data_IF_906286928664
#
_entry.id   IF_906286928664
#
_cell.length_a   1.000
_cell.length_b   1.000
_cell.length_c   1.000
_cell.angle_alpha   90.00
_cell.angle_beta   90.00
_cell.angle_gamma   90.00
#
_symmetry.space_group_name_H-M   'P 1'
#
loop_
_entity.id
_entity.type
_entity.pdbx_description
1 polymer ?
#
# COMPACT_ATOMS: atom_id res chain seq x y z
N UNK A 1 -31.94 -23.96 20.70
CA UNK A 1 -33.25 -23.39 19.94
C UNK A 1 -33.30 -22.04 20.07
N UNK A 2 -32.56 -21.15 19.28
CA UNK A 2 -32.75 -19.80 19.38
C UNK A 2 -31.38 -19.30 18.78
N UNK A 3 -31.07 -18.62 17.18
CA UNK A 3 -29.78 -18.61 17.42
C UNK A 3 -29.24 -16.91 17.24
N UNK A 4 -28.53 -16.15 17.89
CA UNK A 4 -28.53 -14.93 18.75
C UNK A 4 -27.69 -14.10 16.94
N UNK A 5 -28.40 -13.82 16.93
CA UNK A 5 -28.42 -12.13 16.09
C UNK A 5 -27.80 -11.61 16.99
N UNK A 6 -26.57 -11.22 17.03
CA UNK A 6 -25.90 -9.85 17.81
C UNK A 6 -25.28 -8.81 16.31
N UNK A 7 -26.53 -8.06 16.11
CA UNK A 7 -25.86 -6.82 15.58
C UNK A 7 -25.57 -6.15 16.18
N UNK A 8 -23.96 -5.68 16.49
CA UNK A 8 -23.80 -4.48 17.41
C UNK A 8 -23.82 -3.53 16.56
N UNK A 9 -25.31 -2.55 16.71
CA UNK A 9 -25.12 -1.00 16.34
C UNK A 9 -24.08 -0.47 16.87
N UNK A 10 -23.25 -0.32 15.58
CA UNK A 10 -22.20 0.67 16.09
C UNK A 10 -22.75 2.02 15.65
N UNK A 11 -23.06 2.91 16.44
CA UNK A 11 -23.23 4.17 16.72
C UNK A 11 -22.67 5.38 15.82
N UNK A 12 -23.16 6.20 15.41
CA UNK A 12 -22.68 7.12 14.09
C UNK A 12 -21.93 8.00 15.42
N UNK A 13 -20.78 8.08 15.23
CA UNK A 13 -19.43 9.38 15.99
C UNK A 13 -18.83 9.03 15.53
N UNK A 14 -17.93 9.79 14.55
CA UNK A 14 -16.52 9.88 14.02
C UNK A 14 -16.53 8.91 12.66
N UNK A 15 -16.34 9.71 11.56
CA UNK A 15 -16.30 9.19 10.46
C UNK A 15 -14.24 9.68 10.56
N UNK A 16 -13.91 8.49 11.05
CA UNK A 16 -12.19 8.24 11.08
C UNK A 16 -11.91 8.31 9.84
N UNK A 17 -11.71 9.13 8.76
CA UNK A 17 -10.93 9.08 7.78
C UNK A 17 -9.61 7.69 8.04
N UNK A 18 -10.13 6.73 7.11
CA UNK A 18 -9.43 5.18 7.11
C UNK A 18 -7.69 5.74 6.32
N UNK A 19 -6.90 6.02 6.86
CA UNK A 19 -5.44 5.77 6.91
C UNK A 19 -5.32 4.62 5.86
N UNK A 20 -4.88 4.37 4.55
CA UNK A 20 -5.13 2.79 3.81
C UNK A 20 -4.41 2.10 4.80
N UNK A 21 -5.07 1.13 5.51
CA UNK A 21 -4.61 -0.34 6.34
C UNK A 21 -4.90 -1.33 4.82
N UNK A 22 -3.23 -1.16 4.74
CA UNK A 22 -2.86 -2.59 3.93
C UNK A 22 -4.15 -3.70 3.40
N UNK A 23 -4.93 -3.79 3.26
CA UNK A 23 -5.67 -5.28 2.91
C UNK A 23 -4.60 -6.15 2.65
N UNK A 24 -4.65 -7.51 3.57
CA UNK A 24 -4.39 -8.59 3.34
C UNK A 24 -5.13 -9.56 2.16
N UNK A 25 -4.88 -9.26 1.07
CA UNK A 25 -5.28 -10.09 0.34
C UNK A 25 -4.54 -11.60 0.26
N UNK A 26 -5.13 -12.70 1.11
CA UNK A 26 -5.15 -14.03 0.99
C UNK A 26 -5.90 -14.74 -0.22
N UNK A 27 -4.96 -14.78 -1.81
CA UNK A 27 -5.71 -14.93 -2.93
C UNK A 27 -4.87 -16.40 -3.12
N UNK A 28 -5.97 -17.07 -2.87
CA UNK A 28 -5.68 -19.23 -3.06
C UNK A 28 -5.91 -19.50 -4.32
N UNK A 29 -4.46 -19.03 -5.40
CA UNK A 29 -4.71 -19.35 -6.66
C UNK A 29 -4.23 -20.64 -7.24
N UNK A 30 -4.59 -21.67 -8.09
CA UNK A 30 -3.67 -22.64 -8.06
C UNK A 30 -2.58 -22.94 -8.83
N UNK A 31 -1.75 -23.42 -9.23
CA UNK A 31 -0.25 -24.04 -9.22
C UNK A 31 -0.09 -23.48 -10.64
N UNK A 32 0.86 -23.24 -10.73
CA UNK A 32 1.67 -23.04 -11.91
C UNK A 32 3.08 -21.88 -12.57
N UNK A 33 4.27 -22.44 -12.45
CA UNK A 33 5.38 -21.52 -13.39
C UNK A 33 6.58 -21.36 -12.15
N UNK A 34 7.38 -21.99 -12.48
CA UNK A 34 8.88 -21.49 -12.09
C UNK A 34 9.38 -20.33 -12.79
N UNK A 35 9.86 -19.06 -12.05
CA UNK A 35 10.33 -18.20 -13.13
C UNK A 35 11.33 -17.92 -12.52
N UNK A 36 13.06 -17.76 -13.36
CA UNK A 36 14.30 -17.34 -12.73
C UNK A 36 14.26 -16.16 -12.68
N UNK A 37 14.68 -15.55 -11.51
CA UNK A 37 14.85 -13.98 -11.81
C UNK A 37 16.26 -13.54 -12.88
N UNK A 38 14.87 -12.85 -13.99
CA UNK A 38 15.90 -12.60 -15.12
C UNK A 38 15.43 -11.07 -14.97
N UNK A 39 15.44 -10.02 -15.43
CA UNK A 39 15.19 -8.52 -15.99
C UNK A 39 13.83 -8.28 -16.90
N UNK A 40 12.82 -8.71 -15.77
CA UNK A 40 11.63 -9.11 -16.24
C UNK A 40 11.08 -7.42 -16.39
N UNK A 41 10.27 -7.42 -17.50
CA UNK A 41 10.02 -6.20 -18.17
C UNK A 41 8.78 -5.49 -17.22
N UNK A 42 8.67 -4.49 -17.17
CA UNK A 42 7.88 -3.57 -16.32
C UNK A 42 6.87 -2.97 -17.50
N UNK A 43 5.38 -3.14 -16.81
CA UNK A 43 4.13 -2.50 -17.60
C UNK A 43 4.72 -0.97 -17.00
N UNK A 44 3.66 -0.12 -17.44
CA UNK A 44 3.25 1.30 -16.45
C UNK A 44 1.84 1.02 -16.62
N UNK A 45 1.44 1.67 -15.22
CA UNK A 45 0.05 1.56 -14.93
C UNK A 45 -0.09 3.24 -14.56
N UNK A 46 -1.57 3.45 -15.64
CA UNK A 46 -1.17 5.49 -15.75
C UNK A 46 -3.09 5.68 -14.95
N UNK A 47 -3.13 6.40 -14.05
CA UNK A 47 -4.52 6.32 -13.00
C UNK A 47 -4.47 8.08 -13.71
N UNK A 48 -5.64 8.49 -14.96
CA UNK A 48 -5.82 9.49 -15.10
C UNK A 48 -7.02 10.57 -14.23
N UNK A 49 -7.52 9.71 -13.06
CA UNK A 49 -8.84 10.13 -12.99
C UNK A 49 -7.93 10.58 -11.25
N UNK A 50 -7.16 9.85 -10.92
CA UNK A 50 -6.09 10.49 -9.60
C UNK A 50 -4.60 11.11 -10.17
N UNK A 51 -4.13 10.93 -11.37
CA UNK A 51 -3.32 12.11 -11.71
C UNK A 51 -1.99 11.43 -11.18
N UNK A 52 -1.81 9.74 -11.78
CA UNK A 52 -0.64 9.31 -11.45
C UNK A 52 0.08 8.47 -12.21
N UNK A 53 0.91 7.52 -12.57
CA UNK A 53 1.80 6.51 -13.08
C UNK A 53 2.56 6.11 -12.16
N UNK A 54 2.77 4.48 -12.66
CA UNK A 54 3.88 3.81 -11.84
C UNK A 54 4.35 2.66 -12.91
N UNK A 55 5.33 2.10 -12.60
CA UNK A 55 5.89 0.86 -13.38
C UNK A 55 5.94 -0.47 -12.42
N UNK A 56 5.74 -1.32 -12.80
CA UNK A 56 5.31 -2.84 -11.90
C UNK A 56 5.91 -4.03 -12.74
N UNK A 57 6.31 -4.98 -12.38
CA UNK A 57 6.78 -5.85 -13.09
C UNK A 57 5.56 -6.59 -13.82
N UNK A 58 5.91 -7.22 -15.14
CA UNK A 58 5.08 -7.63 -16.11
C UNK A 58 4.27 -8.84 -15.72
N UNK A 59 4.62 -9.71 -14.90
CA UNK A 59 4.12 -11.05 -14.11
C UNK A 59 3.26 -10.53 -12.77
N UNK A 60 3.48 -9.45 -12.59
CA UNK A 60 2.52 -9.28 -11.17
C UNK A 60 1.14 -8.98 -11.72
N UNK A 61 0.28 -9.42 -10.94
CA UNK A 61 -1.21 -9.34 -11.06
C UNK A 61 -1.28 -7.70 -10.84
N UNK A 62 -2.59 -7.60 -11.31
CA UNK A 62 -3.29 -6.17 -10.86
C UNK A 62 -4.57 -5.95 -10.81
N UNK A 63 -5.13 -5.73 -9.49
CA UNK A 63 -6.61 -5.57 -9.23
C UNK A 63 -6.85 -4.08 -9.01
N UNK A 64 -7.58 -3.46 -9.11
CA UNK A 64 -8.31 -2.41 -9.34
C UNK A 64 -9.28 -1.85 -8.12
N UNK A 65 -9.06 -0.78 -7.46
CA UNK A 65 -10.18 -0.50 -6.31
C UNK A 65 -11.27 -0.33 -6.76
N UNK A 66 -12.37 -0.49 -6.32
CA UNK A 66 -13.73 0.05 -5.95
C UNK A 66 -14.20 1.61 -5.94
N UNK A 67 -14.65 2.13 -6.63
CA UNK A 67 -15.50 3.64 -6.38
C UNK A 67 -15.26 3.85 -4.91
N UNK A 68 -14.91 4.87 -4.61
CA UNK A 68 -15.01 4.93 -3.17
C UNK A 68 -13.94 4.44 -2.09
N UNK A 69 -13.23 3.34 -2.74
CA UNK A 69 -11.84 2.97 -1.81
C UNK A 69 -10.63 3.85 -1.80
N UNK A 70 -10.29 3.69 -0.47
CA UNK A 70 -9.08 4.26 -0.35
C UNK A 70 -7.59 3.79 -0.88
N UNK A 71 -7.51 2.64 -1.54
CA UNK A 71 -6.75 1.52 -2.11
C UNK A 71 -6.97 1.80 -3.65
N UNK A 72 -6.32 2.32 -4.14
CA UNK A 72 -7.14 2.71 -5.84
C UNK A 72 -6.57 1.36 -6.75
N UNK A 73 -5.46 0.40 -6.45
CA UNK A 73 -4.80 -0.11 -7.42
C UNK A 73 -3.85 -1.15 -5.80
N UNK A 74 -3.93 -2.23 -6.66
CA UNK A 74 -3.08 -3.16 -5.86
C UNK A 74 -2.29 -4.14 -6.92
N UNK A 75 -0.75 -4.49 -6.87
CA UNK A 75 -0.46 -5.25 -7.28
C UNK A 75 0.99 -6.11 -6.54
N UNK A 76 0.44 -7.99 -7.27
CA UNK A 76 0.80 -8.64 -6.50
C UNK A 76 1.61 -9.87 -7.15
N UNK A 77 3.17 -10.16 -6.64
CA UNK A 77 3.63 -11.38 -6.97
C UNK A 77 2.84 -12.65 -7.41
N UNK A 78 3.53 -13.43 -8.63
CA UNK A 78 3.40 -14.74 -8.20
C UNK A 78 3.94 -15.33 -7.07
N UNK A 79 3.52 -16.66 -6.69
CA UNK A 79 4.00 -17.45 -6.07
C UNK A 79 5.37 -18.14 -6.52
N UNK A 80 6.29 -17.38 -5.56
CA UNK A 80 7.63 -18.38 -5.76
C UNK A 80 7.96 -19.75 -6.29
N UNK A 81 7.35 -20.73 -5.36
CA UNK A 81 6.76 -22.15 -5.60
C UNK A 81 5.68 -22.01 -4.65
N UNK A 82 5.62 -23.51 -4.58
CA UNK A 82 4.43 -24.34 -4.14
C UNK A 82 4.38 -24.83 -2.65
N UNK A 83 5.59 -24.30 -1.81
CA UNK A 83 5.81 -23.69 -0.85
C UNK A 83 5.70 -22.25 0.07
N UNK A 84 5.71 -21.40 -0.86
CA UNK A 84 5.12 -19.59 -0.89
C UNK A 84 4.07 -19.60 -0.38
N UNK A 85 3.46 -19.05 1.15
CA UNK A 85 2.62 -18.95 1.41
C UNK A 85 1.96 -17.20 1.46
N UNK A 86 2.82 -16.55 1.08
CA UNK A 86 2.61 -15.18 1.10
C UNK A 86 3.43 -14.41 0.05
N UNK A 87 2.16 -13.91 -0.75
CA UNK A 87 2.43 -13.10 -2.80
C UNK A 87 2.91 -12.04 -1.96
N UNK A 88 3.89 -11.40 -2.28
CA UNK A 88 4.47 -9.95 -2.01
C UNK A 88 3.56 -9.28 -2.99
N UNK A 89 3.70 -7.77 -2.00
CA UNK A 89 2.37 -6.97 -2.78
C UNK A 89 2.47 -5.68 -2.78
N UNK A 90 2.42 -4.46 -3.52
CA UNK A 90 2.37 -3.65 -3.52
C UNK A 90 1.24 -3.02 -3.27
N UNK A 91 0.58 -1.70 -3.37
CA UNK A 91 -0.62 -1.15 -3.68
C UNK A 91 -0.07 0.50 -3.43
N UNK A 92 -1.19 1.21 -3.86
CA UNK A 92 -1.14 2.76 -3.96
C UNK A 92 -2.67 2.86 -3.22
N UNK A 93 -2.66 3.63 -2.30
CA UNK A 93 -3.99 4.76 -1.48
C UNK A 93 -4.22 5.90 -2.11
N UNK A 94 -5.09 6.95 -1.86
CA UNK A 94 -5.36 7.89 -1.83
C UNK A 94 -6.48 8.18 -1.02
N UNK A 95 -6.11 9.41 -0.30
CA UNK A 95 -6.90 9.88 0.96
C UNK A 95 -7.12 11.26 0.67
N UNK A 96 -8.04 11.50 0.43
CA UNK A 96 -8.65 13.03 0.62
C UNK A 96 -8.85 13.44 2.23
N UNK A 97 -7.37 14.54 2.17
CA UNK A 97 -7.29 15.27 2.96
C UNK A 97 -8.79 16.57 3.79
N UNK A 98 -9.32 16.07 4.95
CA UNK A 98 -10.23 17.22 5.22
C UNK A 98 -10.07 18.50 5.97
N UNK A 99 -9.00 18.76 6.02
CA UNK A 99 -8.49 20.32 6.03
C UNK A 99 -7.53 20.53 5.24
N UNK A 100 -7.75 21.82 4.75
CA UNK A 100 -6.79 22.55 3.48
C UNK A 100 -5.66 22.47 4.05
N UNK A 101 -4.37 22.40 3.22
CA UNK A 101 -2.73 22.78 3.97
C UNK A 101 -3.05 21.85 5.02
N UNK A 102 -3.42 20.52 5.01
CA UNK A 102 -3.04 19.97 6.03
C UNK A 102 -1.05 19.45 5.94
N UNK A 103 -0.60 19.63 7.43
CA UNK A 103 1.05 19.52 7.35
C UNK A 103 1.34 18.04 6.95
N UNK A 104 2.35 18.08 6.31
CA UNK A 104 2.99 16.46 6.01
C UNK A 104 3.42 15.75 7.50
N UNK A 105 3.58 16.70 8.31
CA UNK A 105 4.38 15.97 9.49
C UNK A 105 3.00 15.69 10.52
N UNK A 106 2.12 16.56 10.53
CA UNK A 106 0.75 16.25 11.20
C UNK A 106 -0.10 14.73 10.78
N UNK A 107 0.24 14.68 9.00
CA UNK A 107 -0.46 13.65 8.40
C UNK A 107 0.39 12.28 9.27
N UNK A 108 1.54 12.65 9.01
CA UNK A 108 3.03 11.36 9.72
C UNK A 108 2.63 10.87 10.86
N UNK A 109 2.24 11.96 11.62
CA UNK A 109 2.26 11.50 13.27
C UNK A 109 0.43 10.59 13.56
N UNK A 110 -0.38 10.93 12.59
CA UNK A 110 -1.83 10.43 13.01
C UNK A 110 -1.55 9.21 12.14
N UNK A 111 -0.79 8.79 11.06
CA UNK A 111 -0.38 7.71 10.04
C UNK A 111 -0.03 6.53 11.44
N UNK A 112 1.01 6.90 11.84
CA UNK A 112 2.50 6.31 12.15
C UNK A 112 1.17 5.60 13.82
N UNK A 113 0.63 6.62 14.54
CA UNK A 113 -0.33 6.30 15.30
C UNK A 113 -0.98 5.52 15.00
N UNK A 114 -2.18 5.33 13.67
CA UNK A 114 -2.80 4.07 13.31
C UNK A 114 -1.87 2.95 13.27
N UNK A 115 -0.98 3.10 12.61
CA UNK A 115 -0.26 1.43 11.88
C UNK A 115 -0.05 0.67 13.20
N UNK A 116 0.29 1.71 14.44
CA UNK A 116 0.37 0.79 15.63
C UNK A 116 -0.27 0.51 16.32
N UNK A 117 -1.42 1.28 15.92
CA UNK A 117 -2.83 0.96 16.64
C UNK A 117 -3.92 -0.66 15.61
N UNK A 118 -3.25 -0.97 15.05
CA UNK A 118 -3.83 -1.87 14.07
C UNK A 118 -3.32 -2.74 13.83
N UNK A 119 -1.63 -2.80 13.31
CA UNK A 119 -0.84 -3.88 13.84
C UNK A 119 -0.43 -4.69 14.90
N UNK A 120 -0.47 -5.92 15.17
CA UNK A 120 -0.16 -6.60 16.11
C UNK A 120 1.53 -6.84 16.12
N UNK A 121 2.03 -7.09 17.52
CA UNK A 121 3.52 -6.74 17.59
C UNK A 121 4.37 -5.50 16.70
N UNK A 122 3.47 -4.50 16.40
CA UNK A 122 4.02 -3.54 15.19
C UNK A 122 5.44 -3.29 16.00
N UNK A 123 6.50 -3.17 15.07
CA UNK A 123 7.71 -2.57 15.50
C UNK A 123 7.91 -1.61 13.77
N UNK A 124 8.22 -0.23 14.72
CA UNK A 124 8.94 0.81 13.45
C UNK A 124 10.89 0.17 13.08
N UNK A 125 10.80 0.08 11.82
CA UNK A 125 12.69 -0.23 11.83
C UNK A 125 13.48 0.82 11.59
N UNK A 126 12.97 1.88 10.65
CA UNK A 126 13.38 2.88 9.70
C UNK A 126 12.24 4.01 9.93
N UNK A 127 12.47 5.19 9.92
CA UNK A 127 11.65 6.43 9.65
C UNK A 127 13.26 7.55 8.74
N UNK A 128 12.83 8.15 7.80
CA UNK A 128 13.06 8.69 7.09
C UNK A 128 12.29 9.93 6.87
N UNK A 129 11.88 11.24 7.39
CA UNK A 129 11.56 12.33 7.54
C UNK A 129 12.31 13.13 6.34
N UNK A 130 12.75 13.11 5.63
CA UNK A 130 12.85 14.01 4.12
C UNK A 130 13.17 12.97 2.80
N UNK A 131 12.41 11.96 3.23
CA UNK A 131 12.29 11.35 1.78
C UNK A 131 11.69 12.22 0.61
N UNK A 132 11.80 11.80 -0.86
CA UNK A 132 10.95 12.24 -2.14
C UNK A 132 9.76 11.29 -2.59
N UNK A 133 8.87 11.74 -2.61
CA UNK A 133 7.95 11.07 -3.73
C UNK A 133 7.66 11.51 -4.95
N UNK A 134 8.00 11.54 -6.08
CA UNK A 134 7.92 12.24 -7.37
C UNK A 134 8.30 13.65 -7.38
N UNK A 135 9.42 13.92 -6.36
CA UNK A 135 9.71 15.80 -6.17
C UNK A 135 9.13 16.22 -5.21
N UNK A 136 8.49 15.62 -4.36
CA UNK A 136 7.88 16.32 -3.26
C UNK A 136 8.27 15.85 -2.24
N UNK A 137 8.30 16.66 -0.94
CA UNK A 137 8.45 16.32 0.11
C UNK A 137 7.56 15.13 0.71
N UNK A 138 8.03 13.90 1.26
CA UNK A 138 7.60 12.62 1.73
C UNK A 138 8.17 12.20 3.21
N UNK A 139 7.08 10.91 3.62
CA UNK A 139 7.83 10.26 4.51
C UNK A 139 8.05 8.68 3.99
N UNK A 140 9.07 8.20 4.87
CA UNK A 140 9.04 6.66 4.22
C UNK A 140 9.87 6.11 5.85
N UNK A 141 8.79 5.07 5.77
CA UNK A 141 9.10 4.21 6.93
C UNK A 141 9.42 2.78 6.32
N UNK A 142 10.21 2.01 7.34
CA UNK A 142 9.91 0.33 7.18
C UNK A 142 9.45 0.17 8.77
N UNK A 143 8.69 -0.50 8.43
CA UNK A 143 8.15 -1.28 9.77
C UNK A 143 7.88 -3.26 10.08
N UNK A 144 7.58 -3.59 10.99
CA UNK A 144 7.39 -5.13 10.69
C UNK A 144 6.21 -5.40 11.74
N UNK A 145 5.74 -6.31 11.60
CA UNK A 145 4.15 -7.04 12.64
C UNK A 145 4.41 -8.53 11.84
N UNK A 146 3.52 -9.09 12.85
CA UNK A 146 2.93 -11.01 12.69
C UNK A 146 1.88 -11.18 12.09
N UNK A 147 1.50 -11.82 11.44
CA UNK A 147 0.19 -12.39 10.81
C UNK A 147 0.13 -13.71 11.74
N UNK A 148 -0.66 -14.24 12.21
CA UNK A 148 -1.36 -15.19 12.06
C UNK A 148 -1.64 -15.92 11.55
N UNK A 149 -1.58 -17.12 10.83
CA UNK A 149 -1.76 -18.02 9.81
C UNK A 149 -2.12 -19.49 9.81
N UNK A 150 -3.31 -20.15 9.23
CA UNK A 150 -3.28 -21.67 9.67
C UNK A 150 -2.54 -22.44 9.83
N UNK A 151 -1.36 -21.96 9.76
CA UNK A 151 0.16 -22.95 9.19
C UNK A 151 1.35 -22.34 10.21
N UNK A 152 0.83 -20.88 11.12
CA UNK A 152 1.80 -20.62 11.94
C UNK A 152 1.84 -19.00 11.57
N UNK A 153 2.83 -18.68 12.23
CA UNK A 153 3.02 -17.36 12.44
C UNK A 153 3.84 -16.82 11.09
N UNK A 154 3.91 -16.04 11.02
CA UNK A 154 4.36 -14.95 9.77
C UNK A 154 5.22 -13.73 9.62
N UNK A 155 6.30 -13.45 9.92
CA UNK A 155 6.75 -11.90 10.19
C UNK A 155 6.72 -11.69 8.43
N UNK A 156 5.75 -10.26 8.59
CA UNK A 156 6.19 -9.81 7.69
C UNK A 156 6.60 -8.46 7.74
N UNK A 157 7.06 -7.67 6.61
CA UNK A 157 7.63 -6.37 6.40
C UNK A 157 7.37 -5.67 5.65
N UNK A 158 6.68 -4.12 6.26
CA UNK A 158 6.29 -3.29 5.20
C UNK A 158 7.09 -2.23 5.10
N UNK A 159 7.46 -1.51 3.68
CA UNK A 159 8.26 -0.25 3.70
C UNK A 159 6.35 0.29 2.73
N UNK A 160 6.39 1.96 3.68
CA UNK A 160 5.78 2.37 2.90
C UNK A 160 6.25 4.09 2.87
N UNK A 161 6.08 4.35 1.98
CA UNK A 161 6.24 6.14 1.49
C UNK A 161 5.22 6.78 0.98
N UNK A 162 5.01 7.94 1.88
CA UNK A 162 3.77 8.86 1.47
C UNK A 162 4.24 10.59 0.88
N UNK A 163 3.21 10.65 0.35
CA UNK A 163 3.59 12.83 0.19
C UNK A 163 2.44 13.23 0.17
N UNK A 164 1.80 14.51 0.04
CA UNK A 164 0.66 15.48 0.17
C UNK A 164 0.86 16.25 -0.91
N UNK A 165 -0.24 15.96 -1.93
CA UNK A 165 -0.06 17.02 -3.10
C UNK A 165 -1.48 17.55 -2.93
N UNK A 166 -1.46 18.59 -2.44
CA UNK A 166 -3.24 19.47 -3.29
C UNK A 166 -3.94 18.98 -1.63
N UNK A 167 -5.17 18.46 -1.79
CA UNK A 167 -5.78 17.64 -1.08
C UNK A 167 -5.64 16.30 -0.74
N UNK A 168 -5.26 15.57 -1.20
CA UNK A 168 -4.75 14.15 -1.40
C UNK A 168 -3.37 14.23 -0.95
N UNK A 169 -3.25 12.91 0.15
CA UNK A 169 -1.79 12.51 0.13
C UNK A 169 -2.09 10.98 -0.47
N UNK A 170 -1.10 10.54 -1.05
CA UNK A 170 -0.62 9.69 -1.93
C UNK A 170 0.10 8.61 -1.27
N UNK A 171 -0.21 7.51 -0.92
CA UNK A 171 0.29 6.38 -0.21
C UNK A 171 1.04 5.18 -0.77
N UNK A 172 2.16 4.79 -0.75
CA UNK A 172 3.22 3.85 -1.12
C UNK A 172 3.38 2.49 -0.36
N UNK A 173 2.53 1.74 -0.32
CA UNK A 173 2.49 0.73 0.59
C UNK A 173 3.31 -0.87 -0.14
N UNK A 174 4.42 -0.69 0.06
CA UNK A 174 4.97 -2.50 0.04
C UNK A 174 5.14 -3.52 1.01
N UNK A 175 4.07 -4.71 0.72
CA UNK A 175 4.31 -6.04 1.89
C UNK A 175 4.89 -6.74 1.26
N UNK A 176 5.72 -7.54 2.19
CA UNK A 176 6.74 -9.24 2.27
C UNK A 176 6.74 -9.60 3.13
N UNK A 177 7.67 -10.88 2.95
CA UNK A 177 7.97 -11.98 4.60
C UNK A 177 9.40 -10.90 4.93
N UNK A 178 9.34 -11.04 5.70
CA UNK A 178 10.68 -9.93 6.51
C UNK A 178 11.89 -10.94 5.74
N UNK A 179 11.45 -11.95 5.44
CA UNK A 179 13.04 -12.77 5.40
C UNK A 179 13.32 -12.62 3.94
N UNK A 180 12.31 -11.97 2.93
CA UNK A 180 12.41 -11.73 1.58
C UNK A 180 12.81 -9.92 1.21
N UNK A 181 12.93 -9.49 2.33
CA UNK A 181 13.08 -8.16 2.10
C UNK A 181 14.10 -7.32 1.30
N UNK A 182 15.43 -8.34 1.60
CA UNK A 182 16.21 -7.71 1.06
C UNK A 182 16.49 -7.58 -0.37
N UNK A 183 15.92 -9.11 -0.96
CA UNK A 183 15.99 -9.55 -2.30
C UNK A 183 14.61 -8.62 -3.36
N UNK A 184 13.82 -8.30 -2.32
CA UNK A 184 13.22 -7.17 -2.73
C UNK A 184 13.33 -5.67 -3.19
N UNK A 185 14.16 -5.45 -2.30
CA UNK A 185 14.30 -4.05 -2.01
C UNK A 185 15.02 -3.32 -2.98
N UNK A 186 15.56 -3.92 -4.00
CA UNK A 186 16.03 -3.05 -5.26
C UNK A 186 14.99 -2.85 -6.20
N UNK A 187 13.96 -3.93 -6.23
CA UNK A 187 12.32 -3.51 -6.96
C UNK A 187 11.79 -2.67 -6.51
N UNK A 188 11.41 -2.28 -5.18
CA UNK A 188 10.79 -1.22 -4.32
C UNK A 188 11.57 0.13 -4.73
N UNK A 189 12.77 0.26 -4.60
CA UNK A 189 12.96 1.53 -5.12
C UNK A 189 12.89 2.16 -6.57
N UNK A 190 13.38 0.95 -7.66
CA UNK A 190 12.61 1.28 -9.17
C UNK A 190 11.07 1.77 -8.98
N UNK A 191 10.15 0.63 -8.24
CA UNK A 191 9.01 1.28 -8.40
C UNK A 191 8.92 2.57 -7.51
N UNK A 192 9.33 2.80 -6.52
CA UNK A 192 9.27 4.50 -6.04
C UNK A 192 9.65 5.48 -6.90
N UNK A 193 11.27 5.03 -7.48
CA UNK A 193 11.64 6.32 -8.32
C UNK A 193 10.75 5.93 -9.72
N UNK A 194 9.86 5.19 -10.10
CA UNK A 194 9.31 5.27 -11.51
C UNK A 194 8.02 5.71 -10.99
N UNK A 195 7.50 6.23 -9.86
CA UNK A 195 6.18 6.55 -9.50
C UNK A 195 5.94 8.57 -9.60
N UNK A 196 5.01 8.82 -10.50
CA UNK A 196 5.01 10.18 -10.69
C UNK A 196 3.53 10.63 -10.50
N UNK A 197 3.12 11.81 -10.33
CA UNK A 197 1.96 12.85 -10.16
C UNK A 197 2.51 13.45 -11.08
N UNK A 198 1.01 13.13 -11.84
CA UNK A 198 0.69 13.99 -13.27
C UNK A 198 -0.42 14.93 -12.86
N UNK A 199 -0.74 15.85 -13.69
CA UNK A 199 -1.76 17.16 -13.62
C UNK A 199 -2.48 16.50 -14.38
N UNK A 200 -3.47 16.27 -13.15
CA UNK A 200 -5.28 15.37 -14.01
C UNK A 200 -5.78 16.29 -15.33
N UNK A 201 -6.09 15.44 -16.00
CA UNK A 201 -6.62 16.46 -16.95
C UNK A 201 -8.16 17.27 -16.88
N UNK A 202 -9.02 17.44 -15.46
CA UNK A 202 -9.61 17.64 -14.68
C UNK A 202 -9.58 19.41 -13.95
N UNK A 203 -8.53 19.94 -14.49
CA UNK A 203 -7.98 20.94 -13.57
C UNK A 203 -7.93 22.48 -14.88
N UNK A 204 -7.96 21.65 -16.30
CA UNK A 204 -7.71 22.39 -17.78
C UNK A 204 -9.04 22.99 -18.04
N UNK A 205 -10.43 22.83 -17.78
CA UNK A 205 -11.64 23.11 -18.38
C UNK A 205 -12.09 24.34 -17.51
N UNK A 206 -11.29 24.79 -16.71
CA UNK A 206 -12.13 25.83 -15.57
C UNK A 206 -10.99 27.13 -15.73
N UNK A 207 -10.45 27.57 -17.18
CA UNK A 207 -9.84 28.79 -17.26
C UNK A 207 -10.01 29.04 -18.57
#
# INVERSE_FOLDING_TARGET
MSIYNNRLAMNNSMKITSIAVVCLVLLIMPLGIIFAQSNNPTLTYKNGAHGFIVQYPADWQKLEGQPGDTIIVTFTSPLENSQDKFTENFNIGIERLTFPNYALDQYSESAMGQLKSVFPEFRLEHLDANASLSGYPAYKIDYSYVINTQEGPIKIKNLQVWTINGDNAYILTFGMESSKYSDYAPLIDDIINSFKLVQSKTAALNT
#
